data_IF_759640244857
#
_entry.id   IF_759640244857
#
_cell.length_a   1.000
_cell.length_b   1.000
_cell.length_c   1.000
_cell.angle_alpha   90.00
_cell.angle_beta   90.00
_cell.angle_gamma   90.00
#
_symmetry.space_group_name_H-M   'P 1'
#
loop_
_entity.id
_entity.type
_entity.pdbx_description
1 polymer ?
#
# COMPACT_ATOMS: atom_id res chain seq x y z
N UNK A 1 19.91 -9.58 -10.48
CA UNK A 1 20.86 -10.48 -9.74
C UNK A 1 19.74 -11.49 -8.65
N UNK A 2 20.29 -13.02 -8.83
CA UNK A 2 19.38 -13.83 -7.81
C UNK A 2 19.12 -13.15 -6.11
N UNK A 3 20.43 -12.61 -6.11
CA UNK A 3 20.52 -12.24 -4.30
C UNK A 3 20.92 -10.77 -4.22
N UNK A 4 20.04 -10.89 -2.79
CA UNK A 4 20.10 -9.30 -2.11
C UNK A 4 21.36 -9.17 -0.69
N UNK A 5 21.93 -8.25 -0.64
CA UNK A 5 22.93 -8.70 0.57
C UNK A 5 23.25 -7.22 1.58
N UNK A 6 22.75 -7.54 2.15
CA UNK A 6 23.00 -6.76 3.53
C UNK A 6 24.06 -6.90 4.96
N UNK A 7 24.96 -6.00 5.02
CA UNK A 7 26.23 -5.80 5.64
C UNK A 7 25.70 -5.42 6.98
N UNK A 8 26.46 -5.96 8.13
CA UNK A 8 25.99 -5.70 9.29
C UNK A 8 27.11 -5.89 10.07
N UNK A 9 27.07 -5.44 11.53
CA UNK A 9 28.41 -5.71 12.30
C UNK A 9 29.06 -6.99 12.67
N UNK A 10 29.99 -7.33 11.87
CA UNK A 10 30.29 -8.90 11.70
C UNK A 10 30.39 -9.71 10.83
N UNK A 11 29.36 -8.96 10.14
CA UNK A 11 29.25 -9.82 8.52
C UNK A 11 28.31 -9.38 7.63
N UNK A 12 27.66 -10.01 6.86
CA UNK A 12 27.14 -10.30 5.66
C UNK A 12 25.79 -10.83 5.82
N UNK A 13 24.45 -10.39 5.74
CA UNK A 13 23.63 -11.20 5.49
C UNK A 13 23.38 -11.35 3.91
N UNK A 14 22.51 -12.76 3.38
CA UNK A 14 22.15 -12.79 2.04
C UNK A 14 20.97 -13.57 1.69
N UNK A 15 20.37 -12.81 1.31
CA UNK A 15 18.83 -13.50 0.90
C UNK A 15 18.56 -13.74 -0.85
N UNK A 16 17.60 -14.30 -0.79
CA UNK A 16 17.02 -14.13 -3.01
C UNK A 16 16.79 -12.57 -2.60
N UNK A 17 16.24 -12.25 -3.86
CA UNK A 17 15.68 -11.18 -4.22
C UNK A 17 14.12 -11.32 -4.12
N UNK A 18 13.64 -10.24 -4.14
CA UNK A 18 12.15 -10.10 -3.83
C UNK A 18 11.28 -9.51 -5.39
N UNK A 19 11.92 -11.28 -5.92
CA UNK A 19 11.38 -10.92 -7.74
C UNK A 19 9.89 -11.33 -7.71
N UNK A 20 8.95 -11.58 -6.59
CA UNK A 20 7.47 -11.94 -6.67
C UNK A 20 6.91 -10.52 -7.45
N UNK A 21 6.10 -10.87 -8.88
CA UNK A 21 5.35 -9.10 -9.08
C UNK A 21 3.93 -10.32 -9.07
N UNK A 22 3.02 -9.58 -8.08
CA UNK A 22 1.53 -9.81 -7.76
C UNK A 22 0.90 -9.99 -8.85
N UNK A 23 -0.03 -10.86 -9.97
CA UNK A 23 -0.51 -10.43 -11.05
C UNK A 23 -1.84 -10.18 -10.23
N UNK A 24 -2.95 -9.93 -11.44
CA UNK A 24 -4.65 -9.17 -11.05
C UNK A 24 -5.48 -10.25 -10.83
N UNK A 25 -5.28 -11.77 -11.45
CA UNK A 25 -5.69 -12.72 -10.86
C UNK A 25 -5.34 -13.64 -9.63
N UNK A 26 -4.12 -12.84 -9.26
CA UNK A 26 -4.00 -13.35 -7.40
C UNK A 26 -4.79 -12.28 -6.80
N UNK A 27 -5.53 -11.21 -7.18
CA UNK A 27 -5.84 -10.30 -6.39
C UNK A 27 -7.21 -11.10 -5.81
N UNK A 28 -7.67 -10.79 -4.18
CA UNK A 28 -8.47 -11.03 -3.66
C UNK A 28 -9.49 -10.06 -3.48
N UNK A 29 -10.16 -9.50 -3.74
CA UNK A 29 -11.44 -8.49 -3.30
C UNK A 29 -11.68 -8.96 -2.28
N UNK A 30 -12.01 -8.37 -1.27
CA UNK A 30 -12.38 -8.56 0.34
C UNK A 30 -13.45 -7.68 1.11
N UNK A 31 -13.91 -6.46 0.04
CA UNK A 31 -14.80 -5.51 0.05
C UNK A 31 -16.15 -5.83 -0.27
N UNK A 32 -17.14 -5.44 -0.03
CA UNK A 32 -18.93 -5.23 -1.15
C UNK A 32 -18.22 -4.62 -2.67
N UNK A 33 -17.59 -3.60 -2.39
CA UNK A 33 -17.21 -2.79 -3.70
C UNK A 33 -16.37 -3.35 -3.96
N UNK A 34 -16.66 -3.22 -5.70
CA UNK A 34 -15.48 -3.91 -6.41
C UNK A 34 -14.87 -2.49 -7.33
N UNK A 35 -13.13 -2.48 -7.19
CA UNK A 35 -12.53 -1.79 -8.06
C UNK A 35 -13.46 -1.34 -9.50
N UNK A 36 -13.13 -0.39 -9.62
CA UNK A 36 -13.12 0.12 -11.36
C UNK A 36 -11.98 -0.22 -12.03
N UNK A 37 -12.34 -1.04 -13.45
CA UNK A 37 -10.69 -0.50 -14.21
C UNK A 37 -9.92 -0.48 -14.12
N UNK A 38 -10.11 1.51 -14.26
CA UNK A 38 -8.79 2.13 -13.90
C UNK A 38 -8.38 2.26 -12.38
N UNK A 39 -9.17 1.83 -11.51
CA UNK A 39 -8.90 1.86 -9.90
C UNK A 39 -7.64 0.86 -9.92
N UNK A 40 -8.06 -0.51 -10.60
CA UNK A 40 -7.25 -1.70 -10.53
C UNK A 40 -5.69 -1.65 -11.17
N UNK A 41 -6.32 -1.27 -12.25
CA UNK A 41 -4.74 -0.75 -13.24
C UNK A 41 -3.74 0.36 -11.98
N UNK A 42 -4.52 1.15 -11.54
CA UNK A 42 -4.30 2.29 -10.23
C UNK A 42 -3.63 1.25 -9.20
N UNK A 43 -4.15 0.60 -8.73
CA UNK A 43 -3.99 -0.27 -7.50
C UNK A 43 -2.61 -1.40 -7.95
N UNK A 44 -2.24 -2.01 -9.22
CA UNK A 44 -1.85 -2.79 -9.92
C UNK A 44 -0.28 -2.07 -9.80
N UNK A 45 -0.59 -0.76 -10.26
CA UNK A 45 0.76 0.36 -10.73
C UNK A 45 1.13 0.93 -9.05
N UNK A 46 0.84 1.17 -8.20
CA UNK A 46 0.54 1.73 -6.73
C UNK A 46 1.71 0.67 -5.73
N UNK A 47 1.19 -0.51 -5.98
CA UNK A 47 1.34 -1.82 -5.57
C UNK A 47 3.23 -1.95 -5.83
N UNK A 48 3.70 -1.91 -7.72
CA UNK A 48 4.40 -2.33 -8.05
C UNK A 48 5.78 -1.10 -7.65
N UNK A 49 5.23 0.14 -7.31
CA UNK A 49 6.11 1.09 -6.46
C UNK A 49 6.21 0.56 -5.42
N UNK A 50 4.98 0.51 -4.52
CA UNK A 50 5.34 0.20 -3.16
C UNK A 50 6.58 -1.13 -2.62
N UNK A 51 6.14 -2.23 -3.39
CA UNK A 51 7.79 -3.05 -3.65
C UNK A 51 9.21 -2.53 -3.13
N UNK A 52 9.23 -1.12 -4.27
CA UNK A 52 10.72 -0.77 -3.90
C UNK A 52 11.12 0.66 -3.29
N UNK A 53 10.03 0.99 -2.31
CA UNK A 53 9.50 1.86 -1.28
C UNK A 53 10.20 1.42 -0.55
N UNK A 54 11.10 2.00 0.61
CA UNK A 54 11.34 1.92 2.03
C UNK A 54 10.31 1.70 3.13
N UNK A 55 10.08 0.33 4.39
CA UNK A 55 9.05 0.01 4.95
C UNK A 55 8.75 1.28 6.19
N UNK A 56 7.44 1.75 6.54
CA UNK A 56 6.63 1.02 6.18
C UNK A 56 5.88 2.07 5.02
N UNK A 57 5.56 1.82 4.21
CA UNK A 57 5.06 2.50 2.80
C UNK A 57 3.63 2.20 2.57
N UNK A 58 3.36 3.79 2.26
CA UNK A 58 2.26 4.05 1.62
C UNK A 58 2.23 5.00 0.10
N UNK A 59 1.78 4.08 -0.82
CA UNK A 59 1.82 5.00 -2.11
C UNK A 59 0.48 5.49 -2.29
N UNK A 60 0.11 6.55 -2.58
CA UNK A 60 -1.20 6.87 -3.24
C UNK A 60 -0.86 7.34 -4.86
N UNK A 61 -1.53 6.68 -5.84
CA UNK A 61 -1.67 6.76 -7.12
C UNK A 61 -2.90 7.19 -7.89
N UNK A 62 -2.76 8.07 -9.25
CA UNK A 62 -4.22 8.12 -10.14
C UNK A 62 -3.62 7.66 -11.44
N UNK A 63 -3.86 7.60 -12.36
CA UNK A 63 -3.79 7.76 -14.09
C UNK A 63 -2.25 7.40 -13.96
N UNK A 64 -1.83 5.99 -13.05
CA UNK A 64 -0.71 5.18 -13.64
C UNK A 64 0.72 6.40 -13.10
N UNK A 65 0.42 7.52 -12.52
CA UNK A 65 1.36 8.42 -11.88
C UNK A 65 0.88 8.18 -10.34
N UNK A 66 2.26 8.69 -9.87
CA UNK A 66 2.37 8.52 -8.02
C UNK A 66 1.86 9.89 -7.77
N UNK A 67 1.11 9.92 -6.83
CA UNK A 67 0.56 11.84 -6.03
C UNK A 67 1.51 11.97 -4.75
N UNK A 68 1.37 10.92 -4.15
CA UNK A 68 2.32 10.92 -3.07
C UNK A 68 2.78 9.62 -2.27
N UNK A 69 3.82 9.81 -1.67
CA UNK A 69 4.82 8.74 -1.35
C UNK A 69 5.32 9.19 0.32
N UNK A 70 4.65 8.30 1.21
CA UNK A 70 5.45 8.13 2.73
C UNK A 70 6.10 6.64 2.56
N UNK A 71 7.38 6.85 3.53
CA UNK A 71 8.31 5.86 3.61
C UNK A 71 8.93 6.48 4.56
N UNK A 72 9.48 4.79 5.45
CA UNK A 72 10.50 4.76 6.25
C UNK A 72 9.97 5.08 7.75
N UNK A 73 8.61 5.33 7.80
CA UNK A 73 8.07 5.62 9.17
C UNK A 73 8.04 4.08 9.86
N UNK A 74 7.98 4.69 11.72
CA UNK A 74 8.15 3.73 12.20
C UNK A 74 6.23 3.20 12.40
N UNK A 75 5.60 4.19 12.13
CA UNK A 75 3.97 4.20 11.80
C UNK A 75 3.85 4.06 10.59
N UNK A 76 2.85 3.63 10.20
CA UNK A 76 2.04 3.21 8.37
C UNK A 76 1.13 4.45 8.54
N UNK A 77 0.52 5.42 9.68
CA UNK A 77 0.33 6.22 9.84
C UNK A 77 1.15 7.86 9.68
N UNK A 78 1.96 7.55 9.99
CA UNK A 78 2.40 8.53 9.55
C UNK A 78 3.31 8.83 8.32
N UNK A 79 3.36 7.62 7.71
CA UNK A 79 3.78 7.76 6.01
C UNK A 79 2.79 7.85 5.60
N UNK A 80 1.46 7.35 5.77
CA UNK A 80 -0.14 8.36 5.23
C UNK A 80 -0.14 9.40 5.35
N UNK A 81 0.37 10.18 6.13
CA UNK A 81 0.18 11.53 6.67
C UNK A 81 1.40 12.50 5.51
N UNK A 82 2.44 11.59 5.91
CA UNK A 82 3.61 12.39 5.32
C UNK A 82 3.29 12.37 3.48
N UNK A 83 2.82 11.15 2.63
CA UNK A 83 2.35 11.11 1.51
C UNK A 83 1.26 12.16 1.25
N UNK A 84 -0.05 12.23 2.52
CA UNK A 84 -0.77 13.64 1.77
C UNK A 84 -0.29 14.75 1.86
N UNK A 85 0.50 15.21 2.98
CA UNK A 85 1.08 16.21 2.72
C UNK A 85 1.96 17.00 1.36
N UNK A 86 2.43 15.73 1.16
CA UNK A 86 3.65 16.06 0.36
C UNK A 86 2.80 16.37 -1.22
N UNK A 87 1.58 15.33 -1.29
CA UNK A 87 0.82 15.78 -2.79
C UNK A 87 0.06 16.83 -2.90
N UNK A 88 -0.02 17.09 -1.23
CA UNK A 88 -0.85 18.94 -1.14
C UNK A 88 0.26 20.00 -1.36
N UNK A 89 1.64 19.71 -1.03
CA UNK A 89 3.04 20.87 -1.36
C UNK A 89 3.06 21.31 -2.86
N UNK A 90 2.72 20.22 -3.54
CA UNK A 90 2.82 19.85 -5.12
C UNK A 90 1.67 19.93 -5.80
N UNK A 91 0.72 20.57 -4.87
CA UNK A 91 -0.82 21.04 -5.65
C UNK A 91 -1.49 18.96 -6.45
N UNK A 92 -1.71 18.24 -5.96
CA UNK A 92 -2.21 17.32 -6.69
C UNK A 92 -3.01 16.72 -5.28
N UNK A 93 -3.95 16.64 -5.85
CA UNK A 93 -5.37 16.45 -5.16
C UNK A 93 -5.37 14.80 -5.05
N UNK A 94 -5.73 14.66 -3.85
CA UNK A 94 -5.56 12.46 -3.40
C UNK A 94 -7.04 11.98 -3.74
N UNK A 95 -7.99 12.86 -4.05
CA UNK A 95 -9.14 12.86 -4.20
C UNK A 95 -9.72 11.66 -5.33
N UNK A 96 -9.88 10.58 -4.97
CA UNK A 96 -10.75 9.28 -5.83
C UNK A 96 -8.82 8.70 -6.26
N UNK A 97 -8.26 8.28 -5.29
CA UNK A 97 -6.80 8.01 -5.55
C UNK A 97 -7.00 6.19 -5.31
N UNK A 98 -6.09 5.54 -5.80
CA UNK A 98 -5.69 4.22 -5.33
C UNK A 98 -4.30 4.03 -4.32
N UNK A 99 -4.24 3.26 -3.43
CA UNK A 99 -3.50 3.62 -2.43
C UNK A 99 -2.61 1.89 -2.02
N UNK A 100 -1.58 1.72 -2.43
CA UNK A 100 -0.95 0.74 -1.67
C UNK A 100 0.13 0.79 -0.64
N UNK A 101 -0.41 -0.42 0.48
CA UNK A 101 0.61 -0.63 1.61
C UNK A 101 1.29 -1.62 1.72
N UNK A 102 2.17 -1.79 1.54
CA UNK A 102 3.41 -2.93 1.49
C UNK A 102 3.58 -3.50 2.23
N UNK A 103 3.13 -3.49 3.64
CA UNK A 103 2.65 -4.51 4.51
C UNK A 103 0.73 -4.56 4.80
N UNK A 104 0.25 -5.00 6.06
CA UNK A 104 -1.26 -5.21 6.32
C UNK A 104 -1.39 -3.81 7.29
N UNK A 105 -2.55 -3.55 7.03
CA UNK A 105 -3.25 -2.64 8.22
C UNK A 105 -3.24 -3.33 9.77
N UNK A 106 -2.84 -2.75 10.70
CA UNK A 106 -3.19 -3.24 12.10
C UNK A 106 -3.88 -3.07 12.75
N UNK A 107 -4.70 -2.14 12.46
CA UNK A 107 -5.99 -1.35 12.68
C UNK A 107 -6.31 -0.48 12.02
N UNK A 108 -8.01 -0.16 11.82
CA UNK A 108 -8.35 0.41 11.03
C UNK A 108 -7.94 2.09 11.38
N UNK A 109 -7.71 2.35 12.11
CA UNK A 109 -7.11 3.62 12.18
C UNK A 109 -5.85 3.77 10.55
N UNK A 110 -5.08 3.40 10.36
CA UNK A 110 -4.25 3.35 9.25
C UNK A 110 -4.97 3.57 8.25
N UNK A 111 -6.61 2.95 7.85
CA UNK A 111 -7.33 2.70 6.96
C UNK A 111 -7.91 4.11 6.93
N UNK A 112 -8.61 4.76 8.06
CA UNK A 112 -9.46 5.93 8.01
C UNK A 112 -8.13 7.12 7.64
N UNK A 113 -7.13 7.51 8.18
CA UNK A 113 -6.15 8.27 7.48
C UNK A 113 -6.05 8.47 6.05
N UNK A 114 -6.21 7.17 5.26
CA UNK A 114 -6.07 7.32 4.00
C UNK A 114 -6.98 7.65 2.92
N UNK A 115 -8.21 6.95 3.94
CA UNK A 115 -9.60 7.53 3.25
C UNK A 115 -10.12 9.12 3.65
N UNK A 116 -9.42 9.12 4.69
CA UNK A 116 -9.66 10.71 5.41
C UNK A 116 -9.05 11.85 4.01
N UNK A 117 -8.21 11.23 3.14
CA UNK A 117 -7.11 11.53 2.30
C UNK A 117 -7.73 11.42 0.85
N UNK A 118 -8.52 10.68 0.77
CA UNK A 118 -9.51 10.81 -0.50
C UNK A 118 -9.51 9.70 -0.90
N UNK A 119 -8.71 8.78 -0.82
CA UNK A 119 -8.90 6.92 -1.66
C UNK A 119 -9.93 6.33 -1.65
N UNK A 120 -10.00 6.08 -2.39
CA UNK A 120 -11.41 4.97 -3.34
C UNK A 120 -11.00 3.46 -3.20
N UNK A 121 -9.88 3.52 -3.36
CA UNK A 121 -9.53 2.07 -3.73
C UNK A 121 -7.75 1.64 -2.81
N UNK A 122 -7.50 0.64 -2.02
CA UNK A 122 -6.82 0.29 -1.15
C UNK A 122 -6.48 -1.40 -1.45
N UNK A 123 -4.91 -1.33 -1.49
CA UNK A 123 -4.31 -3.27 -1.60
C UNK A 123 -3.29 -2.89 -0.92
N UNK A 124 -3.37 -4.41 -0.10
CA UNK A 124 -2.56 -4.45 0.60
C UNK A 124 -2.09 -6.34 0.91
N UNK A 125 -1.37 -6.81 1.56
CA UNK A 125 -0.94 -7.89 1.64
C UNK A 125 -2.16 -9.28 2.45
N UNK A 126 -3.02 -8.40 3.65
CA UNK A 126 -3.77 -9.00 4.09
C UNK A 126 -2.70 -9.52 5.41
N UNK A 127 -3.71 -10.34 6.12
CA UNK A 127 -3.10 -11.59 7.47
C UNK A 127 -2.85 -10.79 8.75
N UNK A 128 -3.78 -9.77 8.28
CA UNK A 128 -3.63 -9.15 10.37
C UNK A 128 -5.09 -10.17 10.60
N UNK A 129 -5.17 -10.22 12.32
CA UNK A 129 -6.13 -11.04 13.10
C UNK A 129 -7.35 -10.08 12.90
N UNK A 130 -7.05 -8.53 12.83
CA UNK A 130 -7.71 -7.44 13.38
C UNK A 130 -8.27 -7.15 11.55
N UNK A 131 -7.87 -7.88 10.76
CA UNK A 131 -8.24 -8.26 9.03
C UNK A 131 -10.21 -8.17 8.68
N UNK A 132 -10.86 -8.21 9.69
CA UNK A 132 -12.65 -8.29 9.56
C UNK A 132 -12.80 -6.89 9.97
N UNK A 133 -11.99 -5.98 10.87
CA UNK A 133 -12.44 -4.89 11.27
C UNK A 133 -11.91 -3.88 10.18
N UNK A 134 -10.92 -3.96 9.83
CA UNK A 134 -10.38 -3.21 8.62
C UNK A 134 -11.15 -3.44 7.38
N UNK A 135 -11.84 -4.73 6.95
CA UNK A 135 -12.58 -4.75 5.82
C UNK A 135 -13.94 -4.13 5.96
N UNK A 136 -14.37 -3.84 7.63
CA UNK A 136 -15.67 -3.54 8.11
C UNK A 136 -15.48 -2.13 7.36
N UNK A 137 -14.43 -1.47 7.98
CA UNK A 137 -14.43 -0.24 8.06
C UNK A 137 -14.02 0.60 6.31
N UNK A 138 -13.19 -0.68 5.69
CA UNK A 138 -13.46 -0.37 3.85
C UNK A 138 -14.93 -0.46 3.15
N UNK A 139 -15.98 -1.34 3.93
CA UNK A 139 -17.15 -1.48 4.01
C UNK A 139 -17.69 -0.13 3.99
N UNK A 140 -18.00 0.63 5.16
CA UNK A 140 -18.38 1.98 5.46
C UNK A 140 -17.93 2.68 4.58
N UNK A 141 -17.27 3.05 4.50
CA UNK A 141 -16.37 4.02 3.64
C UNK A 141 -17.32 3.79 2.48
N UNK A 142 -17.75 2.64 2.18
CA UNK A 142 -17.83 2.15 0.35
C UNK A 142 -16.57 2.57 -0.37
N UNK A 143 -15.51 2.48 0.04
CA UNK A 143 -14.03 1.98 -0.85
C UNK A 143 -14.16 0.50 -1.00
N UNK A 144 -12.55 0.45 -2.31
CA UNK A 144 -12.66 -1.07 -2.49
C UNK A 144 -11.30 -1.31 -1.88
N UNK A 145 -11.10 -2.90 -0.95
CA UNK A 145 -9.79 -3.02 -1.23
C UNK A 145 -9.81 -4.54 -1.14
N UNK A 146 -8.58 -5.09 -1.71
CA UNK A 146 -8.14 -5.94 -2.33
C UNK A 146 -6.85 -6.92 -1.87
N UNK A 147 -6.37 -7.85 -1.79
CA UNK A 147 -5.82 -8.65 -0.60
C UNK A 147 -4.88 -9.31 -1.59
N UNK A 148 -3.18 -9.54 -1.24
CA UNK A 148 -2.44 -9.59 -2.48
C UNK A 148 -1.99 -10.84 -1.80
N UNK A 149 -2.28 -11.67 -0.50
CA UNK A 149 -1.25 -12.91 0.15
C UNK A 149 0.48 -12.22 -0.08
N UNK A 150 0.78 -11.21 -0.52
CA UNK A 150 2.53 -11.04 -0.67
C UNK A 150 3.19 -10.36 0.12
N UNK A 151 3.59 -9.83 0.91
CA UNK A 151 4.28 -8.57 1.82
C UNK A 151 5.76 -8.40 1.00
N UNK A 152 5.67 -6.88 0.25
CA UNK A 152 7.36 -6.24 0.04
C UNK A 152 7.57 -5.53 1.13
N UNK A 153 8.61 -6.37 2.07
CA UNK A 153 8.83 -5.35 3.18
C UNK A 153 10.40 -5.01 2.77
N UNK A 154 11.08 -3.84 3.13
CA UNK A 154 12.06 -3.53 2.79
C UNK A 154 12.52 -2.63 4.05
N UNK A 155 13.61 -2.69 4.13
CA UNK A 155 14.81 -1.79 5.16
C UNK A 155 15.54 -0.67 4.19
#
# INVERSE_FOLDING_TARGET
NQFDFKRVGGGLLVQSSDSKNVLPQELQVVTKRQPTPTELADLMFAWRVAKFVKSNAIVYCANGMTLGIGAGQMSRIDSARIASIKAEHAGLSLKGSAVASDAFFPFRDGLDVVVAAGATSVIQPGGSMRDPEVIEAANEYGISMVFTSTRHFRH
#
